data_IF_808618885927
#
_entry.id   IF_808618885927
#
_cell.length_a   1.000
_cell.length_b   1.000
_cell.length_c   1.000
_cell.angle_alpha   90.00
_cell.angle_beta   90.00
_cell.angle_gamma   90.00
#
_symmetry.space_group_name_H-M   'P 1'
#
loop_
_entity.id
_entity.type
_entity.pdbx_description
1 polymer ?
#
# COMPACT_ATOMS: atom_id res chain seq x y z
N UNK A 1 22.12 -47.12 13.16
CA UNK A 1 21.65 -45.69 13.71
C UNK A 1 20.92 -44.63 13.40
N UNK A 2 19.63 -44.48 13.54
CA UNK A 2 18.82 -43.92 13.53
C UNK A 2 19.10 -42.46 13.35
N UNK A 3 18.33 -41.94 11.79
CA UNK A 3 17.84 -40.56 11.52
C UNK A 3 17.44 -39.64 12.46
N UNK A 4 18.23 -38.26 12.81
CA UNK A 4 16.89 -37.87 13.69
C UNK A 4 16.49 -36.66 12.44
N UNK A 5 15.19 -37.23 11.97
CA UNK A 5 14.35 -36.38 11.18
C UNK A 5 13.34 -35.90 12.32
N UNK A 6 13.77 -34.62 13.26
CA UNK A 6 12.56 -34.05 14.08
C UNK A 6 11.28 -33.12 13.25
N UNK A 7 10.51 -33.74 13.93
CA UNK A 7 9.07 -33.73 13.24
C UNK A 7 8.66 -31.99 13.14
N UNK A 8 8.71 -31.00 12.73
CA UNK A 8 8.36 -30.04 12.52
C UNK A 8 7.00 -29.46 12.81
N UNK A 9 6.97 -29.60 13.92
CA UNK A 9 5.37 -29.19 14.59
C UNK A 9 5.31 -27.99 14.33
N UNK A 10 3.85 -27.29 14.24
CA UNK A 10 3.47 -25.72 14.54
C UNK A 10 3.57 -25.49 15.33
N UNK A 11 3.95 -24.36 16.05
CA UNK A 11 3.89 -23.76 17.31
C UNK A 11 2.56 -23.57 18.01
N UNK A 12 2.62 -23.87 19.34
CA UNK A 12 1.18 -24.43 20.36
C UNK A 12 0.52 -22.78 20.27
N UNK A 13 1.66 -21.71 20.23
CA UNK A 13 1.39 -20.15 20.14
C UNK A 13 1.89 -19.58 19.41
N UNK A 14 1.66 -18.85 18.72
CA UNK A 14 2.19 -17.55 18.23
C UNK A 14 1.90 -16.27 19.12
N UNK A 15 2.80 -15.75 19.80
CA UNK A 15 3.33 -14.46 19.96
C UNK A 15 3.69 -13.60 19.46
N UNK A 16 3.41 -13.25 18.61
CA UNK A 16 4.26 -12.26 17.89
C UNK A 16 3.12 -10.31 17.55
N UNK A 17 3.96 -9.71 16.92
CA UNK A 17 3.12 -8.24 16.64
C UNK A 17 1.61 -8.05 16.10
N UNK A 18 2.04 -9.20 14.70
CA UNK A 18 1.45 -9.42 14.20
C UNK A 18 -0.09 -10.36 14.23
N UNK A 19 0.14 -10.83 15.28
CA UNK A 19 -0.62 -11.94 16.06
C UNK A 19 -1.68 -11.00 16.51
N UNK A 20 -3.16 -10.40 15.76
CA UNK A 20 -3.92 -9.70 16.59
C UNK A 20 -5.95 -10.33 16.44
N UNK A 21 -5.96 -10.22 17.35
CA UNK A 21 -7.78 -10.31 17.40
C UNK A 21 -8.05 -9.18 16.61
N UNK A 22 -9.39 -8.94 15.83
CA UNK A 22 -10.29 -7.89 15.39
C UNK A 22 -10.31 -6.94 16.34
N UNK A 23 -10.97 -7.14 18.00
CA UNK A 23 -11.03 -6.19 18.81
C UNK A 23 -9.35 -5.77 19.49
N UNK A 24 -8.39 -5.68 19.29
CA UNK A 24 -7.21 -5.46 19.76
C UNK A 24 -6.95 -3.44 18.90
N UNK A 25 -7.41 -3.29 18.01
CA UNK A 25 -7.64 -2.25 17.47
C UNK A 25 -8.55 -1.55 17.69
N UNK A 26 -8.61 -1.15 18.85
CA UNK A 26 -10.46 0.03 18.82
C UNK A 26 -9.60 1.11 18.60
N UNK A 27 -8.97 1.94 19.17
CA UNK A 27 -8.47 2.99 18.94
C UNK A 27 -7.95 3.51 17.34
N UNK A 28 -8.61 4.04 16.59
CA UNK A 28 -7.90 4.67 14.87
C UNK A 28 -6.49 5.29 15.28
N UNK A 29 -6.23 5.72 16.60
CA UNK A 29 -4.77 6.66 16.99
C UNK A 29 -4.12 5.53 16.77
N UNK A 30 -4.01 4.10 16.87
CA UNK A 30 -2.78 3.04 16.66
C UNK A 30 -2.87 2.53 15.38
N UNK A 31 -3.32 2.84 14.00
CA UNK A 31 -3.04 2.67 13.04
C UNK A 31 -3.50 3.31 12.20
N UNK A 32 -4.10 4.56 12.37
CA UNK A 32 -4.25 5.53 11.40
C UNK A 32 -2.91 7.20 11.62
N UNK A 33 -2.11 7.39 10.54
CA UNK A 33 -1.25 8.33 10.47
C UNK A 33 -2.27 9.41 9.36
N UNK A 34 -3.14 10.78 9.98
CA UNK A 34 -3.56 11.55 9.89
C UNK A 34 -2.11 13.12 9.00
N UNK A 35 -2.33 13.03 7.67
CA UNK A 35 -1.30 14.08 7.46
C UNK A 35 -2.05 15.91 7.79
N UNK A 36 -1.12 16.55 8.66
CA UNK A 36 -1.07 17.71 8.62
C UNK A 36 -1.04 18.50 7.43
N UNK A 37 -1.92 19.74 7.30
CA UNK A 37 -1.50 20.43 6.19
C UNK A 37 -0.51 20.63 6.33
N UNK A 38 0.27 21.14 6.18
CA UNK A 38 2.25 21.57 6.05
C UNK A 38 3.17 19.78 5.46
N UNK A 39 2.24 18.92 6.37
CA UNK A 39 2.58 17.12 5.30
C UNK A 39 1.75 16.95 4.15
N UNK A 40 0.65 17.42 3.43
CA UNK A 40 0.13 17.53 2.39
C UNK A 40 0.66 18.45 1.30
N UNK A 41 1.38 20.01 1.71
CA UNK A 41 1.90 20.83 1.49
C UNK A 41 3.04 20.72 0.96
N UNK A 42 4.10 19.34 1.50
CA UNK A 42 4.94 18.89 1.18
C UNK A 42 4.67 18.23 0.10
N UNK A 43 3.75 16.90 0.26
CA UNK A 43 3.92 16.20 -1.01
C UNK A 43 3.18 16.70 -2.25
N UNK A 44 2.46 17.67 -2.27
CA UNK A 44 2.26 18.77 -3.48
C UNK A 44 3.28 18.91 -3.69
N UNK A 45 4.36 19.52 -2.94
CA UNK A 45 5.53 20.32 -3.28
C UNK A 45 6.28 19.30 -4.00
N UNK A 46 5.94 17.99 -3.44
CA UNK A 46 7.05 17.02 -3.96
C UNK A 46 6.22 16.11 -5.68
N UNK A 47 5.18 16.70 -5.78
CA UNK A 47 4.31 15.82 -7.15
C UNK A 47 4.38 17.09 -8.08
N UNK A 48 4.78 18.53 -7.79
CA UNK A 48 5.14 19.70 -8.25
C UNK A 48 6.86 19.02 -8.95
N UNK A 49 7.84 18.79 -8.01
CA UNK A 49 8.87 18.64 -8.87
C UNK A 49 9.06 17.55 -9.53
N UNK A 50 8.59 16.20 -9.11
CA UNK A 50 8.17 15.12 -10.01
C UNK A 50 8.05 15.97 -11.27
N UNK A 51 6.69 16.68 -11.49
CA UNK A 51 6.23 16.66 -13.01
C UNK A 51 7.62 17.96 -13.74
N UNK A 52 8.60 18.69 -13.26
CA UNK A 52 9.05 19.33 -13.89
C UNK A 52 10.16 18.57 -13.97
N UNK A 53 10.32 17.42 -14.27
CA UNK A 53 11.71 16.87 -14.52
C UNK A 53 11.35 15.88 -15.93
N UNK A 54 9.62 15.84 -16.05
CA UNK A 54 9.36 15.14 -17.27
C UNK A 54 9.31 13.67 -17.50
N UNK A 55 9.46 13.28 -16.19
CA UNK A 55 9.82 11.82 -16.20
C UNK A 55 7.90 11.09 -16.26
N UNK A 56 8.23 9.80 -16.93
CA UNK A 56 6.90 9.16 -17.08
C UNK A 56 6.41 8.61 -15.38
N UNK A 57 5.46 8.54 -15.13
CA UNK A 57 4.80 8.38 -13.72
C UNK A 57 5.23 6.83 -12.83
N UNK A 58 5.82 5.97 -14.21
CA UNK A 58 6.17 4.81 -13.27
C UNK A 58 7.46 4.86 -12.76
N UNK A 59 8.35 5.84 -12.78
CA UNK A 59 9.33 6.17 -12.55
C UNK A 59 9.63 6.64 -11.48
N UNK A 60 8.92 6.93 -10.88
CA UNK A 60 8.46 7.48 -9.20
C UNK A 60 9.29 6.58 -8.38
N UNK A 61 9.83 7.32 -7.62
CA UNK A 61 10.61 6.98 -6.57
C UNK A 61 11.14 8.05 -5.83
N UNK A 62 11.86 7.35 -4.60
CA UNK A 62 12.09 8.14 -3.32
C UNK A 62 13.01 9.52 -3.74
N UNK A 63 13.77 9.11 -5.09
CA UNK A 63 14.85 9.98 -5.07
C UNK A 63 14.57 11.51 -5.80
N UNK A 64 13.24 10.97 -6.64
CA UNK A 64 12.60 11.97 -7.60
C UNK A 64 11.64 12.36 -7.09
N UNK A 65 10.87 11.78 -5.99
CA UNK A 65 9.33 12.50 -5.02
C UNK A 65 9.75 12.32 -3.52
N UNK A 66 10.91 13.44 -2.87
CA UNK A 66 11.40 13.96 -1.75
C UNK A 66 10.55 14.03 -1.10
N UNK A 67 10.36 13.16 0.06
CA UNK A 67 9.34 13.63 1.40
C UNK A 67 10.22 13.87 2.58
N UNK A 68 11.07 15.02 2.82
CA UNK A 68 11.64 14.93 3.81
C UNK A 68 11.12 14.91 5.31
N UNK A 69 10.17 15.07 5.47
CA UNK A 69 9.30 15.16 6.25
C UNK A 69 8.36 13.49 6.46
N UNK A 70 7.65 13.86 5.83
CA UNK A 70 6.32 12.45 5.43
C UNK A 70 7.09 11.14 5.57
N UNK A 71 8.27 11.01 4.56
CA UNK A 71 9.46 10.27 4.69
C UNK A 71 9.74 9.49 5.63
N UNK A 72 10.04 10.40 7.11
CA UNK A 72 10.31 9.91 8.40
C UNK A 72 8.96 8.83 8.76
N UNK A 73 7.93 9.73 9.12
CA UNK A 73 6.58 8.92 9.26
C UNK A 73 6.31 7.57 8.48
N UNK A 74 6.36 7.66 7.18
CA UNK A 74 6.35 6.68 6.17
C UNK A 74 7.37 5.50 6.63
N UNK A 75 8.47 5.90 6.52
CA UNK A 75 9.27 4.80 7.54
C UNK A 75 8.92 3.97 8.35
N UNK A 76 8.58 4.66 9.59
CA UNK A 76 7.69 4.17 10.56
C UNK A 76 6.72 3.69 10.24
N UNK A 77 5.85 3.41 9.35
CA UNK A 77 4.53 2.38 8.62
C UNK A 77 5.49 1.51 8.40
N UNK A 78 6.42 1.86 7.23
CA UNK A 78 7.00 0.44 6.68
C UNK A 78 7.17 0.00 7.96
N UNK A 79 8.04 0.20 8.59
CA UNK A 79 8.21 -1.02 9.51
C UNK A 79 7.36 -1.55 10.60
N UNK A 80 6.19 -1.03 10.54
CA UNK A 80 4.92 -1.59 11.38
C UNK A 80 4.48 -2.64 10.68
N UNK A 81 3.88 -2.17 9.07
CA UNK A 81 3.44 -3.07 8.25
C UNK A 81 4.34 -4.47 7.85
N UNK A 82 5.79 -4.19 8.33
CA UNK A 82 6.80 -5.69 7.94
C UNK A 82 6.88 -5.88 9.24
N UNK A 83 7.09 -5.51 10.35
CA UNK A 83 7.30 -6.11 11.69
C UNK A 83 6.56 -6.12 12.67
N UNK A 84 5.62 -5.44 13.16
CA UNK A 84 5.04 -4.98 13.43
C UNK A 84 3.68 -5.60 13.47
N UNK A 85 2.37 -4.65 13.53
CA UNK A 85 0.69 -5.42 13.19
C UNK A 85 0.17 -5.62 12.12
N UNK A 86 0.95 -5.04 10.93
CA UNK A 86 0.81 -5.67 9.10
C UNK A 86 0.04 -4.96 8.31
N UNK A 87 -0.26 -3.87 9.26
CA UNK A 87 -1.24 -2.39 8.33
C UNK A 87 -1.02 -0.97 8.94
N UNK A 88 -1.76 -0.47 8.10
CA UNK A 88 -1.31 0.99 8.24
C UNK A 88 -2.65 1.69 7.16
N UNK A 89 -2.55 3.29 8.03
CA UNK A 89 -3.96 4.16 7.51
C UNK A 89 -2.68 5.31 7.04
N UNK A 90 -3.07 5.55 5.86
CA UNK A 90 -2.33 6.95 5.55
C UNK A 90 -3.86 8.14 4.94
N UNK A 91 -4.42 9.23 6.08
CA UNK A 91 -5.40 9.76 5.72
C UNK A 91 -4.98 11.64 5.45
N UNK A 92 -5.69 12.28 4.78
CA UNK A 92 -5.93 13.79 4.94
C UNK A 92 -5.31 14.24 3.23
N UNK A 93 -5.31 13.38 2.34
CA UNK A 93 -5.40 13.55 1.39
C UNK A 93 -7.10 13.73 0.39
N UNK A 94 -7.42 15.30 0.18
CA UNK A 94 -8.95 15.36 -0.16
C UNK A 94 -8.83 15.02 -1.62
N UNK A 95 -9.64 13.92 -2.22
CA UNK A 95 -9.64 13.68 -3.31
C UNK A 95 -10.41 14.77 -4.80
N UNK A 96 -10.99 15.22 -4.25
CA UNK A 96 -11.95 16.38 -4.58
C UNK A 96 -10.27 17.63 -5.64
N UNK A 97 -9.57 17.48 -4.65
CA UNK A 97 -8.94 18.95 -5.12
C UNK A 97 -7.77 18.98 -6.05
N UNK A 98 -7.67 17.09 -6.44
CA UNK A 98 -6.48 16.99 -7.34
C UNK A 98 -7.28 16.35 -8.64
N UNK A 99 -6.25 16.12 -9.44
CA UNK A 99 -6.89 15.59 -10.95
C UNK A 99 -6.31 14.11 -10.66
N UNK A 100 -6.89 12.94 -11.30
CA UNK A 100 -6.74 11.78 -11.38
C UNK A 100 -5.31 11.42 -11.49
N UNK A 101 -4.67 11.83 -12.39
CA UNK A 101 -3.14 11.62 -12.93
C UNK A 101 -2.72 12.16 -11.75
N UNK A 102 -2.65 13.52 -11.07
CA UNK A 102 -1.93 13.75 -9.51
C UNK A 102 -2.27 13.07 -8.86
N UNK A 103 -3.54 12.85 -8.05
CA UNK A 103 -3.45 11.08 -7.72
C UNK A 103 -2.61 10.60 -7.47
N UNK A 104 -3.19 9.92 -8.76
CA UNK A 104 -2.22 8.63 -9.40
C UNK A 104 -0.47 8.56 -8.80
N UNK A 105 0.29 9.91 -8.98
CA UNK A 105 1.43 10.59 -9.17
C UNK A 105 1.63 10.74 -7.51
N UNK A 106 0.63 11.40 -6.24
CA UNK A 106 1.25 11.01 -5.33
C UNK A 106 0.96 9.88 -4.57
N UNK A 107 -0.30 9.35 -5.07
CA UNK A 107 0.16 8.23 -4.05
C UNK A 107 1.45 6.83 -4.65
N UNK A 108 1.84 7.20 -5.88
CA UNK A 108 3.08 6.25 -6.51
C UNK A 108 4.07 7.09 -5.54
N UNK A 109 4.25 7.99 -5.47
CA UNK A 109 5.02 8.96 -4.62
C UNK A 109 5.09 8.25 -2.92
N UNK A 110 4.25 8.59 -2.26
CA UNK A 110 4.05 7.90 -0.84
C UNK A 110 3.99 6.25 -1.20
N UNK A 111 3.74 5.30 -1.83
CA UNK A 111 3.83 4.37 -2.03
C UNK A 111 5.48 3.66 -2.14
N UNK A 112 5.73 5.01 -2.82
CA UNK A 112 7.70 4.51 -2.54
C UNK A 112 8.46 4.52 -1.36
N UNK A 113 7.82 5.08 -0.56
CA UNK A 113 8.47 4.91 1.09
C UNK A 113 8.13 3.45 1.52
N UNK A 114 6.70 3.21 1.27
CA UNK A 114 6.38 1.58 1.82
C UNK A 114 7.24 0.51 1.34
N UNK A 115 7.14 0.33 0.05
CA UNK A 115 7.60 -0.32 -0.54
C UNK A 115 8.47 0.34 -2.11
N UNK A 116 9.90 -0.93 -1.94
CA UNK A 116 10.87 -0.25 -2.79
C UNK A 116 10.49 -0.76 -4.24
N UNK A 117 9.77 -1.63 -4.31
CA UNK A 117 9.61 -2.75 -5.70
C UNK A 117 8.13 -2.36 -5.68
N UNK A 118 7.10 -2.48 -7.10
CA UNK A 118 6.18 -2.34 -7.46
C UNK A 118 5.82 -3.96 -7.74
N UNK A 119 4.96 -4.95 -7.68
CA UNK A 119 4.40 -5.69 -8.13
C UNK A 119 3.30 -5.39 -9.36
N UNK A 120 3.74 -6.21 -10.63
CA UNK A 120 3.37 -6.42 -11.55
C UNK A 120 1.79 -6.56 -11.47
N UNK A 121 1.00 -6.35 -11.60
CA UNK A 121 -0.74 -6.75 -11.86
C UNK A 121 -1.50 -6.68 -12.81
N UNK A 122 -0.59 -7.28 -13.77
CA UNK A 122 -1.37 -7.56 -15.30
C UNK A 122 -0.66 -7.89 -16.35
N UNK A 123 -0.61 -8.52 -17.48
CA UNK A 123 -0.20 -9.36 -18.22
C UNK A 123 0.57 -7.69 -18.77
N UNK A 124 0.05 -6.91 -19.10
CA UNK A 124 0.51 -5.59 -19.86
C UNK A 124 2.06 -4.81 -18.92
N UNK A 125 2.42 -5.41 -17.85
CA UNK A 125 3.40 -4.85 -17.07
C UNK A 125 2.67 -3.66 -16.15
N UNK A 126 1.49 -3.55 -16.02
CA UNK A 126 0.91 -2.43 -14.99
C UNK A 126 1.13 -2.34 -13.74
N UNK A 127 1.88 -1.56 -12.98
CA UNK A 127 2.19 -1.72 -11.67
C UNK A 127 1.05 -1.25 -10.48
N UNK A 128 0.19 -0.17 -11.18
CA UNK A 128 -1.17 -0.28 -10.47
C UNK A 128 -2.60 0.08 -11.64
N UNK A 129 -3.42 -0.78 -10.56
CA UNK A 129 -4.80 -0.88 -11.49
C UNK A 129 -6.16 0.08 -10.14
N UNK A 130 -5.89 0.94 -11.63
CA UNK A 130 -7.77 1.16 -10.51
C UNK A 130 -8.74 0.49 -10.48
N UNK A 131 -9.05 0.27 -9.29
CA UNK A 131 -10.37 -0.46 -8.69
C UNK A 131 -11.30 0.58 -8.84
N UNK A 132 -12.26 0.49 -10.13
CA UNK A 132 -13.14 1.06 -10.77
C UNK A 132 -14.25 -0.11 -10.51
N UNK A 133 -15.12 0.04 -9.82
CA UNK A 133 -16.42 -0.99 -10.50
C UNK A 133 -17.02 -0.64 -11.71
N UNK A 134 -16.23 -0.88 -12.85
CA UNK A 134 -16.93 -1.06 -14.01
C UNK A 134 -18.67 -2.10 -14.12
N UNK A 135 -19.45 -1.61 -14.50
CA UNK A 135 -20.55 -2.63 -14.96
C UNK A 135 -21.26 -2.40 -17.08
N UNK A 136 -20.04 -2.08 -17.38
CA UNK A 136 -20.10 -1.33 -18.53
C UNK A 136 -19.93 -2.94 -19.73
N UNK A 137 -19.22 -4.58 -19.21
CA UNK A 137 -19.12 -5.12 -20.46
C UNK A 137 -19.46 -6.77 -20.10
N UNK A 138 -19.81 -7.66 -21.03
CA UNK A 138 -20.61 -8.84 -20.57
C UNK A 138 -19.25 -9.68 -20.77
N UNK A 139 -18.06 -9.25 -19.84
CA UNK A 139 -16.98 -9.89 -20.16
C UNK A 139 -16.26 -9.92 -18.45
N UNK A 140 -17.19 -9.49 -17.65
CA UNK A 140 -16.53 -9.59 -15.96
C UNK A 140 -16.79 -10.87 -15.53
N UNK A 141 -17.07 -11.99 -15.81
CA UNK A 141 -17.83 -12.74 -15.08
C UNK A 141 -16.38 -14.08 -14.40
N UNK A 142 -15.07 -13.27 -14.70
CA UNK A 142 -13.74 -14.30 -14.58
C UNK A 142 -12.80 -13.30 -13.56
N UNK A 143 -12.81 -12.10 -13.23
CA UNK A 143 -12.21 -12.06 -12.55
C UNK A 143 -12.49 -11.20 -11.34
N UNK A 144 -11.87 -10.80 -10.21
CA UNK A 144 -12.53 -10.63 -8.80
C UNK A 144 -12.29 -8.83 -9.32
N UNK A 145 -12.33 -8.87 -10.28
CA UNK A 145 -11.95 -6.64 -10.66
C UNK A 145 -12.99 -5.86 -10.81
N UNK A 146 -14.03 -6.45 -11.19
CA UNK A 146 -14.95 -5.76 -11.79
C UNK A 146 -16.51 -6.63 -11.59
N UNK A 147 -16.91 -7.00 -10.13
CA UNK A 147 -17.65 -7.37 -9.26
C UNK A 147 -17.97 -6.65 -8.02
N UNK A 148 -19.29 -6.74 -8.01
CA UNK A 148 -19.72 -6.19 -6.84
C UNK A 148 -20.45 -7.02 -5.73
N UNK A 149 -19.81 -7.94 -5.55
CA UNK A 149 -19.64 -9.43 -4.49
C UNK A 149 -18.97 -8.96 -3.59
N UNK A 150 -18.40 -9.35 -2.12
CA UNK A 150 -18.29 -9.20 -1.41
C UNK A 150 -17.04 -10.05 -1.71
N UNK A 151 -15.49 -9.38 -1.51
CA UNK A 151 -14.41 -9.87 -1.78
C UNK A 151 -14.15 -10.83 -0.43
N UNK A 152 -13.54 -12.36 -0.59
CA UNK A 152 -13.54 -13.47 0.30
C UNK A 152 -12.19 -12.87 0.97
N UNK A 153 -11.64 -13.14 2.03
CA UNK A 153 -11.05 -12.95 2.99
C UNK A 153 -9.45 -13.75 1.93
N UNK A 154 -8.41 -12.81 1.75
CA UNK A 154 -7.57 -13.74 1.03
C UNK A 154 -6.45 -12.88 0.81
N UNK A 155 -4.69 -13.20 1.05
CA UNK A 155 -4.00 -12.62 1.16
C UNK A 155 -3.56 -12.72 -0.70
N UNK A 156 -2.77 -11.69 -1.24
CA UNK A 156 -1.81 -11.85 -2.49
C UNK A 156 -1.03 -12.22 -2.57
N UNK A 157 -1.04 -13.26 -3.70
CA UNK A 157 0.05 -14.34 -3.77
C UNK A 157 1.67 -14.07 -4.40
N UNK A 158 1.41 -12.93 -4.97
CA UNK A 158 2.66 -12.14 -5.79
C UNK A 158 3.12 -10.76 -4.88
N UNK A 159 2.85 -10.55 -3.74
CA UNK A 159 3.59 -9.30 -3.46
C UNK A 159 3.56 -9.40 -2.08
N UNK A 160 4.35 -9.28 -0.84
CA UNK A 160 4.86 -8.42 0.54
C UNK A 160 3.45 -7.67 0.70
N UNK A 161 3.58 -6.77 0.29
CA UNK A 161 2.24 -5.63 0.71
C UNK A 161 1.41 -5.38 -0.50
N UNK A 162 0.45 -5.42 -0.28
CA UNK A 162 -0.80 -4.46 -0.74
C UNK A 162 -1.52 -3.43 -0.53
N UNK A 163 -1.60 -2.23 -1.35
CA UNK A 163 -1.76 -0.93 -1.19
C UNK A 163 -2.90 -0.55 -2.28
N UNK A 164 -3.80 0.03 -1.68
CA UNK A 164 -4.87 0.21 -2.39
C UNK A 164 -5.69 2.26 -1.92
#
# INVERSE_FOLDING_TARGET
>A
MESCYGTRSFPQLIDLPGAWHGNQFSDESEYVYNLSSQEVEEIENALCHFKALGLDGDLICRQNFPLPTVGESLDLIRLDVHEGKGFGLVRGINPLDYSAEDLTMMYLGVQSYIANLRGRQDEKGNMLVHVVADNSSNLSSQHHRHSTSEITFHNEESGDIVSG
#
